data_IF_307082294692
#
_entry.id   IF_307082294692
#
_cell.length_a   1.000
_cell.length_b   1.000
_cell.length_c   1.000
_cell.angle_alpha   90.00
_cell.angle_beta   90.00
_cell.angle_gamma   90.00
#
_symmetry.space_group_name_H-M   'P 1'
#
loop_
_entity.id
_entity.type
_entity.pdbx_description
1 polymer ?
#
# COMPACT_ATOMS: atom_id res chain seq x y z
N UNK A 1 3.84 -16.56 -2.75
CA UNK A 1 5.04 -16.49 -1.35
C UNK A 1 4.02 -16.25 0.00
N UNK A 2 4.05 -17.12 1.08
CA UNK A 2 2.94 -16.99 2.05
C UNK A 2 3.47 -15.25 2.71
N UNK A 3 4.20 -14.51 3.07
CA UNK A 3 4.54 -13.06 3.21
C UNK A 3 3.68 -12.39 2.64
N UNK A 4 2.99 -12.53 1.91
CA UNK A 4 2.37 -11.74 1.02
C UNK A 4 0.60 -11.71 1.66
N UNK A 5 -0.07 -12.70 2.80
CA UNK A 5 -1.40 -13.07 2.87
C UNK A 5 -0.98 -12.66 4.24
N UNK A 6 -2.65 -11.89 4.56
CA UNK A 6 -2.85 -11.66 5.87
C UNK A 6 -2.80 -12.90 7.05
N UNK A 7 -1.91 -12.74 8.53
CA UNK A 7 -1.53 -14.12 8.93
C UNK A 7 -0.64 -15.13 8.83
N UNK A 8 -0.28 -14.67 6.98
CA UNK A 8 0.33 -15.71 6.29
C UNK A 8 -0.03 -17.18 6.00
N UNK A 9 -1.27 -17.03 6.01
CA UNK A 9 -2.07 -18.40 5.62
C UNK A 9 -2.26 -18.09 4.55
N UNK A 10 -2.39 -19.01 3.18
CA UNK A 10 -3.40 -18.96 2.33
C UNK A 10 -4.23 -19.91 2.09
N UNK A 11 -5.65 -19.60 1.55
CA UNK A 11 -6.90 -20.07 1.23
C UNK A 11 -6.81 -20.44 -0.14
N UNK A 12 -6.54 -21.75 -0.79
CA UNK A 12 -6.92 -21.99 -2.08
C UNK A 12 -8.34 -21.94 -2.75
N UNK A 13 -9.04 -21.73 -1.61
CA UNK A 13 -10.74 -21.70 -2.01
C UNK A 13 -11.40 -20.55 -2.72
N UNK A 14 -10.53 -19.15 -1.67
CA UNK A 14 -10.38 -17.97 -1.87
C UNK A 14 -8.76 -17.09 -2.28
N UNK A 15 -8.27 -17.37 -3.25
CA UNK A 15 -7.04 -16.98 -3.32
C UNK A 15 -6.84 -15.27 -3.14
N UNK A 16 -7.90 -14.70 -2.60
CA UNK A 16 -8.14 -12.96 -2.41
C UNK A 16 -7.90 -12.84 -1.28
N UNK A 17 -8.21 -13.99 -0.10
CA UNK A 17 -8.47 -13.92 1.35
C UNK A 17 -7.14 -13.10 1.89
N UNK A 18 -7.16 -12.26 2.60
CA UNK A 18 -5.69 -11.70 3.32
C UNK A 18 -4.64 -11.21 1.94
N UNK A 19 -4.67 -11.52 0.72
CA UNK A 19 -3.52 -11.22 0.18
C UNK A 19 -3.66 -9.97 -0.08
N UNK A 20 -2.01 -9.80 -0.24
CA UNK A 20 -1.41 -8.24 -0.01
C UNK A 20 -1.58 -7.68 1.57
N UNK A 21 -2.03 -8.15 2.48
CA UNK A 21 -2.50 -7.51 4.00
C UNK A 21 -1.59 -7.97 4.49
N UNK A 22 -0.72 -8.62 4.76
CA UNK A 22 0.17 -9.40 5.71
C UNK A 22 0.92 -7.98 6.60
N UNK A 23 1.06 -7.87 7.82
CA UNK A 23 1.86 -6.98 8.86
C UNK A 23 3.03 -6.95 8.33
N UNK A 24 3.61 -7.57 7.86
CA UNK A 24 4.64 -7.34 7.02
C UNK A 24 4.89 -6.43 6.03
N UNK A 25 4.54 -6.93 5.46
CA UNK A 25 3.75 -5.64 4.22
C UNK A 25 3.52 -4.33 4.76
N UNK A 26 2.78 -4.27 5.90
CA UNK A 26 2.36 -2.97 5.90
C UNK A 26 3.42 -2.60 6.93
N UNK A 27 4.14 -3.37 7.48
CA UNK A 27 5.36 -2.55 8.02
C UNK A 27 6.96 -1.63 7.51
N UNK A 28 6.48 -2.44 6.40
CA UNK A 28 7.71 -2.29 5.53
C UNK A 28 7.31 -0.50 4.11
N UNK A 29 5.81 -1.11 4.25
CA UNK A 29 5.11 0.02 3.32
C UNK A 29 5.54 1.38 4.48
N UNK A 30 5.02 1.27 5.82
CA UNK A 30 5.30 2.20 6.72
C UNK A 30 6.91 2.65 6.89
N UNK A 31 7.56 2.00 6.60
CA UNK A 31 9.25 2.32 6.87
C UNK A 31 9.45 2.92 5.61
N UNK A 32 9.40 2.38 4.68
CA UNK A 32 9.51 3.23 3.58
C UNK A 32 9.27 4.35 2.99
N UNK A 33 7.87 4.58 2.99
CA UNK A 33 7.23 5.34 2.71
C UNK A 33 6.46 6.98 3.37
N UNK A 34 6.33 6.30 4.41
CA UNK A 34 5.51 7.50 5.71
C UNK A 34 7.17 7.50 6.61
N UNK A 35 7.13 6.75 8.01
CA UNK A 35 8.35 6.93 9.08
C UNK A 35 8.23 5.73 9.42
N UNK A 36 9.61 5.85 9.71
CA UNK A 36 10.23 4.49 10.49
C UNK A 36 9.36 4.72 12.32
N UNK A 37 9.38 5.79 12.62
CA UNK A 37 8.37 5.83 13.96
C UNK A 37 6.69 5.55 13.64
N UNK A 38 6.36 5.76 12.38
CA UNK A 38 5.32 5.19 12.41
C UNK A 38 4.79 3.61 12.10
N UNK A 39 5.86 3.18 11.86
CA UNK A 39 5.77 1.53 11.67
C UNK A 39 6.10 0.96 13.16
N UNK A 40 6.65 1.55 13.99
CA UNK A 40 6.89 1.54 15.66
C UNK A 40 6.01 1.85 16.51
N UNK A 41 4.83 2.72 16.34
CA UNK A 41 3.84 2.72 17.31
C UNK A 41 3.13 2.39 17.18
N UNK A 42 2.47 1.21 16.79
CA UNK A 42 2.33 0.31 17.08
C UNK A 42 2.57 -0.62 18.84
N UNK A 43 3.56 -0.83 19.28
CA UNK A 43 4.51 -1.77 19.54
C UNK A 43 4.93 -0.42 20.99
N UNK A 44 4.97 0.55 21.00
CA UNK A 44 5.65 1.64 21.45
C UNK A 44 4.62 2.43 22.20
N UNK A 45 3.12 2.66 22.71
CA UNK A 45 2.32 3.67 23.21
C UNK A 45 3.54 5.35 22.87
N UNK A 46 4.25 5.89 22.67
CA UNK A 46 5.62 6.49 22.82
C UNK A 46 5.45 6.99 21.38
N UNK A 47 4.62 8.11 21.46
CA UNK A 47 4.42 8.86 20.24
C UNK A 47 5.89 10.32 20.02
N UNK A 48 7.01 9.67 20.15
CA UNK A 48 8.03 10.57 20.19
C UNK A 48 8.82 10.27 19.35
N UNK A 49 9.53 10.29 18.11
CA UNK A 49 10.58 11.35 17.57
C UNK A 49 9.98 11.74 16.45
N UNK A 50 9.61 13.29 16.20
CA UNK A 50 9.74 14.10 14.98
C UNK A 50 10.45 13.84 14.07
N UNK A 51 10.58 13.05 12.99
CA UNK A 51 11.09 13.01 11.69
C UNK A 51 11.85 14.37 11.76
N UNK A 52 13.16 14.69 11.66
CA UNK A 52 13.80 16.07 11.27
C UNK A 52 13.73 15.73 9.55
N UNK A 53 12.86 14.94 8.63
CA UNK A 53 12.97 14.92 7.16
C UNK A 53 11.73 14.56 7.21
N UNK A 54 10.95 15.17 6.04
CA UNK A 54 9.94 14.53 5.49
C UNK A 54 9.92 13.43 5.12
N UNK A 55 8.22 12.43 5.33
CA UNK A 55 8.55 10.76 4.82
C UNK A 55 9.01 11.48 3.51
N UNK A 56 9.01 10.24 2.46
CA UNK A 56 8.75 9.71 1.25
C UNK A 56 7.37 10.61 0.61
N UNK A 57 6.44 9.52 1.20
CA UNK A 57 5.05 9.94 0.72
C UNK A 57 4.83 11.13 0.70
N UNK A 58 4.86 12.29 1.74
CA UNK A 58 5.03 13.78 1.91
C UNK A 58 5.79 14.17 0.70
N UNK A 59 7.28 13.98 0.63
CA UNK A 59 7.94 14.73 -0.84
C UNK A 59 7.17 14.75 -1.92
N UNK A 60 6.74 13.02 -2.21
CA UNK A 60 5.84 12.92 -3.25
C UNK A 60 4.64 13.70 -3.37
N UNK A 61 4.00 14.01 -2.10
CA UNK A 61 2.66 14.49 -1.89
C UNK A 61 1.84 13.33 -2.35
N UNK A 62 2.13 11.71 -2.03
CA UNK A 62 1.35 10.96 -1.72
C UNK A 62 -0.02 11.39 -0.38
N UNK A 63 -1.08 10.75 -0.84
CA UNK A 63 -2.30 10.78 -0.19
C UNK A 63 -3.00 9.78 -0.53
N UNK A 64 -3.13 8.80 -1.04
CA UNK A 64 -3.25 7.70 -1.41
C UNK A 64 -2.53 6.43 -1.31
N UNK A 65 -2.21 5.07 -1.59
CA UNK A 65 -1.99 4.24 -1.70
C UNK A 65 -2.24 3.71 -3.04
N UNK A 66 -0.84 3.61 -3.42
CA UNK A 66 -0.72 3.56 -5.49
C UNK A 66 -0.82 1.58 -5.32
N UNK A 67 -1.30 0.90 -6.35
CA UNK A 67 -0.84 -0.36 -6.95
C UNK A 67 0.37 -0.43 -6.99
N UNK A 68 1.21 0.46 -7.84
CA UNK A 68 2.50 0.61 -7.71
C UNK A 68 3.43 -0.18 -6.53
N UNK A 69 2.45 1.11 -5.64
CA UNK A 69 4.06 1.22 -4.71
C UNK A 69 3.18 -0.23 -3.59
N UNK A 70 1.85 -0.79 -3.60
CA UNK A 70 2.20 -2.20 -2.86
C UNK A 70 3.46 -2.79 -3.34
N UNK A 71 2.91 -3.34 -4.53
CA UNK A 71 3.76 -4.14 -5.25
C UNK A 71 5.10 -3.73 -4.92
N UNK A 72 6.00 -2.90 -5.15
CA UNK A 72 7.31 -2.62 -4.84
C UNK A 72 7.32 -2.74 -3.33
N UNK A 73 6.74 -2.33 -2.34
CA UNK A 73 7.07 -3.08 -1.22
C UNK A 73 7.06 -4.67 -1.01
N UNK A 74 6.06 -5.15 -1.75
CA UNK A 74 6.35 -6.83 -1.93
C UNK A 74 7.47 -7.18 -2.20
N UNK A 75 8.16 -6.80 -3.52
CA UNK A 75 9.43 -6.81 -4.04
C UNK A 75 10.47 -6.56 -3.49
N UNK A 76 10.43 -5.34 -2.88
CA UNK A 76 11.89 -5.34 -1.78
C UNK A 76 11.35 -6.24 -0.34
N UNK A 77 10.09 -7.04 -0.08
CA UNK A 77 10.41 -7.39 1.41
C UNK A 77 10.78 -8.88 0.69
N UNK A 78 10.30 -9.53 -0.19
CA UNK A 78 11.12 -11.28 -0.91
C UNK A 78 12.16 -10.94 -1.01
N UNK A 79 13.11 -9.78 -1.76
CA UNK A 79 14.56 -9.42 -1.81
C UNK A 79 14.46 -9.45 -0.35
N UNK A 80 14.50 -9.29 0.48
CA UNK A 80 14.77 -8.75 2.05
C UNK A 80 15.03 -10.38 2.64
N UNK A 81 14.09 -11.18 2.33
CA UNK A 81 13.44 -12.57 2.97
C UNK A 81 14.25 -13.46 1.98
N UNK A 82 14.99 -13.10 1.25
CA UNK A 82 15.86 -14.41 -0.14
C UNK A 82 17.29 -13.99 0.43
N UNK A 83 18.17 -15.18 0.24
CA UNK A 83 19.38 -15.75 0.48
C UNK A 83 20.31 -14.52 -0.61
N UNK A 84 20.11 -14.26 -1.58
CA UNK A 84 20.44 -12.90 -2.60
C UNK A 84 21.10 -11.57 -2.09
N UNK A 85 22.20 -11.52 -2.10
CA UNK A 85 23.07 -10.51 -1.33
C UNK A 85 22.65 -8.61 -2.43
N UNK A 86 22.45 -9.54 -3.75
CA UNK A 86 21.99 -7.76 -4.16
C UNK A 86 20.89 -7.84 -5.56
N UNK A 87 20.27 -6.42 -5.26
CA UNK A 87 19.18 -6.64 -5.68
C UNK A 87 19.31 -6.32 -7.34
N UNK A 88 18.96 -7.12 -7.78
CA UNK A 88 19.27 -7.14 -9.27
C UNK A 88 18.17 -7.70 -10.34
N UNK A 89 17.65 -6.57 -11.47
CA UNK A 89 17.05 -7.08 -12.18
C UNK A 89 17.25 -8.73 -13.16
N UNK A 90 18.09 -8.86 -13.49
CA UNK A 90 18.66 -9.93 -13.97
C UNK A 90 18.85 -11.03 -13.38
N UNK A 91 19.02 -11.03 -12.19
CA UNK A 91 19.24 -12.12 -11.54
C UNK A 91 17.86 -13.21 -11.16
N UNK A 92 18.35 -14.18 -11.71
CA UNK A 92 17.26 -15.84 -12.16
C UNK A 92 17.21 -16.07 -11.32
N UNK A 93 17.34 -15.97 -9.82
CA UNK A 93 17.85 -17.12 -8.29
C UNK A 93 15.81 -16.08 -7.65
N UNK A 94 15.88 -15.04 -7.36
CA UNK A 94 14.65 -13.94 -7.52
C UNK A 94 13.97 -13.89 -8.41
N UNK A 95 14.38 -13.10 -9.62
CA UNK A 95 13.77 -12.86 -10.87
C UNK A 95 12.73 -11.60 -10.14
N UNK A 96 13.00 -11.19 -9.41
CA UNK A 96 12.34 -9.38 -8.64
C UNK A 96 11.36 -8.76 -9.63
N UNK A 97 11.79 -8.92 -10.93
CA UNK A 97 11.16 -8.33 -12.54
C UNK A 97 9.90 -8.63 -12.27
N UNK A 98 10.06 -10.23 -12.53
CA UNK A 98 8.62 -10.95 -13.07
C UNK A 98 7.90 -11.11 -12.11
N UNK A 99 8.27 -11.47 -10.54
CA UNK A 99 7.40 -11.12 -9.63
C UNK A 99 6.81 -9.64 -9.58
N UNK A 100 7.43 -8.72 -9.26
CA UNK A 100 7.19 -7.16 -9.75
C UNK A 100 5.69 -7.33 -10.79
N UNK A 101 6.02 -7.71 -11.79
CA UNK A 101 4.90 -7.72 -13.02
C UNK A 101 3.87 -8.43 -12.67
N UNK A 102 3.90 -9.56 -12.40
CA UNK A 102 2.88 -10.65 -11.65
C UNK A 102 1.70 -10.08 -11.37
N UNK A 103 2.15 -8.99 -10.22
CA UNK A 103 1.52 -8.56 -9.00
C UNK A 103 1.18 -7.12 -9.73
N UNK A 104 1.67 -6.58 -10.61
CA UNK A 104 1.10 -5.49 -11.28
C UNK A 104 -0.10 -5.73 -12.13
N UNK A 105 0.35 -7.11 -12.79
CA UNK A 105 -1.23 -7.76 -13.85
C UNK A 105 -2.22 -8.03 -13.15
N UNK A 106 -1.84 -8.91 -12.34
CA UNK A 106 -2.98 -8.89 -11.12
C UNK A 106 -4.26 -7.37 -11.11
N UNK A 107 -2.72 -6.93 -10.54
CA UNK A 107 -3.85 -5.90 -9.78
C UNK A 107 -4.51 -4.62 -11.11
N UNK A 108 -4.15 -5.03 -12.13
CA UNK A 108 -4.55 -4.44 -13.15
C UNK A 108 -5.73 -5.22 -14.61
N UNK A 109 -5.68 -6.03 -13.77
CA UNK A 109 -7.00 -7.06 -14.41
C UNK A 109 -8.34 -6.27 -13.92
N UNK A 110 -9.16 -5.86 -15.03
CA UNK A 110 -10.12 -5.80 -14.80
C UNK A 110 -10.95 -6.46 -13.68
N UNK A 111 -11.49 -7.79 -14.80
CA UNK A 111 -11.62 -8.54 -13.53
C UNK A 111 -12.04 -8.77 -12.47
N UNK A 112 -10.54 -8.17 -11.83
CA UNK A 112 -10.11 -8.07 -10.37
C UNK A 112 -10.71 -6.57 -9.28
N UNK A 113 -11.46 -5.96 -10.38
CA UNK A 113 -11.52 -4.29 -10.13
C UNK A 113 -11.89 -4.32 -8.69
N UNK A 114 -12.80 -5.08 -7.91
CA UNK A 114 -13.81 -5.24 -6.99
C UNK A 114 -12.77 -5.11 -5.79
N UNK A 115 -12.09 -6.27 -6.07
CA UNK A 115 -11.06 -7.05 -4.81
C UNK A 115 -10.04 -6.11 -4.99
N UNK A 116 -9.37 -5.54 -6.01
CA UNK A 116 -8.35 -4.69 -6.05
C UNK A 116 -8.76 -3.19 -5.36
N UNK A 117 -10.07 -2.65 -5.81
CA UNK A 117 -10.54 -1.84 -5.32
C UNK A 117 -10.90 -1.84 -3.36
N UNK A 118 -11.20 -3.20 -3.18
CA UNK A 118 -11.33 -3.28 -1.92
C UNK A 118 -10.01 -3.55 -0.89
N UNK A 119 -9.23 -3.42 -1.77
CA UNK A 119 -7.40 -3.57 -1.17
C UNK A 119 -7.08 -1.57 -0.96
N UNK A 120 -7.32 -1.54 -2.14
CA UNK A 120 -6.61 -0.22 -2.28
C UNK A 120 -7.50 0.65 -0.79
N UNK A 121 -8.92 0.45 -0.58
CA UNK A 121 -9.66 1.45 0.37
C UNK A 121 -8.99 0.85 1.78
N UNK A 122 -8.80 -0.42 2.06
CA UNK A 122 -8.28 -1.34 3.26
C UNK A 122 -6.97 -0.44 3.72
N UNK A 123 -6.23 -0.35 2.36
CA UNK A 123 -4.62 -0.03 2.64
C UNK A 123 -4.81 1.48 2.76
N UNK A 124 -5.13 2.16 2.51
CA UNK A 124 -5.48 3.72 2.32
C UNK A 124 -5.97 3.93 3.98
N UNK A 125 -6.69 3.34 4.39
CA UNK A 125 -7.38 3.14 5.99
C UNK A 125 -5.97 2.89 6.94
N UNK A 126 -5.11 2.26 6.96
CA UNK A 126 -3.84 1.86 7.58
C UNK A 126 -2.81 2.85 7.22
N UNK A 127 -2.72 3.69 5.96
CA UNK A 127 -1.70 4.54 6.00
C UNK A 127 -1.60 6.00 6.19
N UNK A 128 -2.99 6.13 5.39
CA UNK A 128 -3.51 7.63 5.42
C UNK A 128 -4.72 7.60 5.82
N UNK A 129 -5.20 7.71 7.70
CA UNK A 129 -6.39 7.44 7.99
C UNK A 129 -7.31 9.11 7.69
N UNK A 130 -6.11 10.31 7.75
CA UNK A 130 -6.54 11.48 7.76
C UNK A 130 -7.10 11.98 6.41
N UNK A 131 -6.99 11.32 5.60
CA UNK A 131 -7.37 11.51 4.32
C UNK A 131 -8.72 11.23 3.79
N UNK A 132 -8.99 9.74 4.11
CA UNK A 132 -10.26 9.27 4.42
C UNK A 132 -11.52 9.87 4.84
N UNK A 133 -11.29 10.51 5.47
CA UNK A 133 -12.36 11.55 7.02
C UNK A 133 -12.10 12.52 6.36
N UNK A 134 -11.60 13.65 5.06
CA UNK A 134 -11.57 14.79 4.91
C UNK A 134 -12.56 14.64 3.58
N UNK A 135 -14.05 14.06 3.75
CA UNK A 135 -15.08 14.35 3.17
C UNK A 135 -15.84 15.58 3.49
N UNK A 136 -14.86 16.83 2.83
CA UNK A 136 -15.09 18.79 3.68
C UNK A 136 -16.38 18.71 3.19
N UNK A 137 -17.06 19.21 3.89
CA UNK A 137 -18.48 19.02 3.90
C UNK A 137 -18.38 20.64 2.59
N UNK A 138 -19.23 19.94 1.48
CA UNK A 138 -18.68 20.95 0.63
C UNK A 138 -19.80 21.91 0.49
N UNK A 139 -19.89 23.26 0.80
CA UNK A 139 -20.96 24.08 1.12
C UNK A 139 -21.95 24.74 -0.18
N UNK A 140 -23.11 24.53 0.53
CA UNK A 140 -24.20 24.41 -1.09
C UNK A 140 -23.81 25.47 -1.95
N UNK A 141 -23.29 26.76 -1.94
CA UNK A 141 -23.38 27.63 -2.77
C UNK A 141 -21.93 27.78 -3.38
N UNK A 142 -21.09 26.35 -3.38
CA UNK A 142 -19.83 26.48 -3.76
C UNK A 142 -19.56 26.01 -5.27
N UNK A 143 -18.91 26.75 -5.83
CA UNK A 143 -18.67 26.38 -7.83
C UNK A 143 -18.80 24.98 -7.96
N UNK A 144 -18.58 24.17 -7.07
CA UNK A 144 -18.43 22.66 -7.32
C UNK A 144 -19.87 21.92 -6.97
N UNK A 145 -20.52 22.17 -5.80
CA UNK A 145 -21.38 22.28 -5.48
C UNK A 145 -22.28 22.46 -7.16
N UNK A 146 -22.66 23.83 -7.36
CA UNK A 146 -23.58 24.16 -8.75
C UNK A 146 -22.70 23.02 -9.65
N UNK A 147 -21.52 23.00 -10.28
CA UNK A 147 -21.05 21.76 -11.08
C UNK A 147 -21.44 20.39 -11.26
N UNK A 148 -21.66 20.42 -9.80
CA UNK A 148 -22.55 18.46 -9.41
C UNK A 148 -24.02 18.68 -9.91
N UNK A 149 -24.45 20.09 -9.65
CA UNK A 149 -26.46 20.11 -9.59
C UNK A 149 -26.74 19.60 -11.60
N UNK A 150 -25.47 20.54 -11.76
CA UNK A 150 -25.86 20.53 -12.93
C UNK A 150 -25.78 18.67 -14.14
N UNK A 151 -25.24 18.19 -13.60
CA UNK A 151 -24.45 17.03 -13.31
C UNK A 151 -26.17 15.79 -13.60
N UNK A 152 -27.00 16.39 -12.87
CA UNK A 152 -27.88 15.37 -12.12
C UNK A 152 -29.33 16.19 -13.23
#
# INVERSE_FOLDING_TARGET
PRFLFQDYVYDPENPWEGLLRSSLLESAFKHVFTSPSSAMASESGSASNRCTKSSNAHIHGMRYVAVASITYIATQVRFALSSTATFSRTDTVTDSEYFYFLLIDLLDDPEEYEEVTSLIWWWNQQIFPSYISETHAIHKDSVIAKIKERRR
#
